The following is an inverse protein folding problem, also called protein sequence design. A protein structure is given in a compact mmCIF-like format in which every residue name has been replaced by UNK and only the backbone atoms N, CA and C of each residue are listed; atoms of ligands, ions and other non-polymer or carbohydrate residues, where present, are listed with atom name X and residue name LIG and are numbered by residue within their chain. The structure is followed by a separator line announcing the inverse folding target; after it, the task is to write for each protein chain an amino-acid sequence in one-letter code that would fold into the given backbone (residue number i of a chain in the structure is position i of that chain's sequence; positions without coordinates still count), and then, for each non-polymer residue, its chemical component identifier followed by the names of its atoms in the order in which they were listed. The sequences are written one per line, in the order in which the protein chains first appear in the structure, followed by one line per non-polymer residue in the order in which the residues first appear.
data_IF_985696882457
#
_entry.id   IF_985696882457
#
_cell.length_a   1.000
_cell.length_b   1.000
_cell.length_c   1.000
_cell.angle_alpha   90.00
_cell.angle_beta   90.00
_cell.angle_gamma   90.00
#
_symmetry.space_group_name_H-M   'P 1'
#
loop_
_entity.id
_entity.type
_entity.pdbx_description
1 polymer ?
#
# COMPACT_ATOMS: atom_id res chain seq x y z
N UNK A 1 3.11 -0.56 2.57
CA UNK A 1 2.31 -1.79 1.83
C UNK A 1 2.43 -2.76 2.80
N UNK A 2 1.17 -3.73 3.14
CA UNK A 2 1.19 -4.59 3.71
C UNK A 2 -0.09 -5.72 3.02
N UNK A 3 0.55 -6.60 2.90
CA UNK A 3 -0.26 -8.11 2.57
C UNK A 3 -1.23 -8.53 3.32
N UNK A 4 -2.47 -8.40 2.53
CA UNK A 4 -3.65 -8.41 3.50
C UNK A 4 -4.06 -10.09 3.44
N UNK A 5 -4.25 -10.15 4.74
CA UNK A 5 -5.05 -11.26 6.10
C UNK A 5 -3.31 -12.54 5.72
N UNK A 6 -2.38 -11.64 5.69
CA UNK A 6 -1.16 -12.47 5.82
C UNK A 6 -1.34 -13.52 6.68
N UNK A 7 -1.32 -13.52 8.00
CA UNK A 7 -2.07 -14.24 9.01
C UNK A 7 -2.87 -15.48 8.88
N UNK A 8 -3.97 -14.94 8.21
CA UNK A 8 -4.70 -16.44 7.72
C UNK A 8 -3.71 -17.01 6.64
N UNK A 9 -3.05 -16.81 6.15
CA UNK A 9 -2.17 -17.53 5.73
C UNK A 9 -1.61 -18.27 6.22
N UNK A 10 -0.60 -18.11 6.94
CA UNK A 10 0.08 -18.17 7.50
C UNK A 10 -0.89 -19.67 8.57
N UNK A 11 -1.88 -18.80 9.24
CA UNK A 11 -2.74 -19.70 10.63
C UNK A 11 -3.25 -21.23 9.97
N UNK A 12 -3.43 -21.06 8.25
CA UNK A 12 -4.25 -22.02 7.36
C UNK A 12 -3.01 -22.68 6.97
N UNK A 13 -1.89 -22.54 5.94
CA UNK A 13 -0.88 -23.09 5.72
C UNK A 13 0.33 -23.43 6.40
N UNK A 14 0.57 -22.46 7.24
CA UNK A 14 2.32 -22.85 7.71
C UNK A 14 2.85 -21.68 7.86
N UNK A 15 3.65 -21.50 8.30
CA UNK A 15 4.60 -20.29 8.56
C UNK A 15 5.68 -20.59 7.21
N UNK A 16 6.12 -22.01 6.44
CA UNK A 16 6.96 -22.48 5.59
C UNK A 16 6.11 -21.15 4.52
N UNK A 17 4.86 -21.98 4.19
CA UNK A 17 3.86 -21.40 3.03
C UNK A 17 3.78 -19.70 3.03
N UNK A 18 3.55 -18.85 4.11
CA UNK A 18 3.89 -17.76 4.33
C UNK A 18 5.26 -17.19 3.79
N UNK A 19 6.47 -17.78 4.45
CA UNK A 19 7.65 -17.62 3.79
C UNK A 19 7.64 -17.27 2.29
N UNK A 20 7.12 -18.35 0.96
CA UNK A 20 7.03 -18.04 -0.12
C UNK A 20 6.33 -17.28 -0.05
N UNK A 21 5.27 -16.78 0.07
CA UNK A 21 4.14 -15.83 -0.60
C UNK A 21 5.03 -14.41 -0.03
N UNK A 22 5.47 -14.42 0.94
CA UNK A 22 6.49 -12.81 1.46
C UNK A 22 7.60 -13.09 -0.05
N UNK A 23 8.51 -14.00 -0.17
CA UNK A 23 9.39 -14.07 -1.51
C UNK A 23 8.72 -13.56 -2.55
N UNK A 24 8.03 -14.64 -3.13
CA UNK A 24 7.12 -14.08 -4.68
C UNK A 24 6.54 -12.82 -4.35
N UNK A 25 5.53 -11.84 -3.38
CA UNK A 25 5.48 -10.62 -2.91
C UNK A 25 6.70 -9.73 -3.28
N UNK A 26 7.67 -10.15 -3.09
CA UNK A 26 9.11 -9.22 -2.95
C UNK A 26 9.80 -9.02 -3.77
N UNK A 27 9.62 -10.73 -5.02
CA UNK A 27 9.78 -10.30 -6.08
C UNK A 27 8.75 -9.61 -7.36
N UNK A 28 7.98 -9.95 -7.17
CA UNK A 28 6.90 -8.84 -7.76
C UNK A 28 6.66 -7.55 -7.50
N UNK A 29 7.31 -7.14 -6.98
CA UNK A 29 7.58 -5.84 -6.16
C UNK A 29 8.47 -5.11 -6.83
N UNK A 30 9.75 -5.81 -6.40
CA UNK A 30 11.26 -5.40 -7.01
C UNK A 30 11.32 -5.36 -8.43
N UNK A 31 10.25 -6.47 -9.22
CA UNK A 31 10.41 -5.90 -10.58
C UNK A 31 9.54 -4.83 -11.39
N UNK A 32 8.77 -4.20 -10.28
CA UNK A 32 7.87 -2.72 -10.72
C UNK A 32 8.77 -1.73 -10.71
N UNK A 33 9.71 -1.54 -10.17
CA UNK A 33 10.15 -0.59 -9.12
C UNK A 33 11.48 0.10 -9.88
N UNK A 34 12.25 0.86 -9.88
CA UNK A 34 13.11 1.12 -11.05
C UNK A 34 14.43 1.13 -10.27
N UNK A 35 15.44 1.12 -10.95
CA UNK A 35 16.78 1.03 -9.86
C UNK A 35 16.90 2.23 -8.70
N UNK A 36 16.33 3.72 -8.92
CA UNK A 36 16.96 4.65 -8.45
C UNK A 36 15.61 4.50 -6.94
N UNK A 37 14.43 3.80 -7.33
CA UNK A 37 13.65 3.48 -6.38
C UNK A 37 14.13 2.59 -5.48
N UNK A 38 13.62 2.95 -3.76
CA UNK A 38 14.09 1.64 -2.79
C UNK A 38 12.60 0.70 -2.50
N UNK A 39 13.11 -0.21 -2.39
CA UNK A 39 12.27 -1.55 -2.09
C UNK A 39 12.74 -1.52 -0.86
N UNK A 40 12.24 -2.12 1.01
CA UNK A 40 12.53 -2.59 1.88
C UNK A 40 11.21 -3.17 2.17
N UNK A 41 11.46 -4.54 2.80
CA UNK A 41 11.01 -5.19 4.03
C UNK A 41 10.66 -4.60 5.24
N UNK A 42 9.69 -3.71 5.32
CA UNK A 42 9.58 -2.86 6.62
C UNK A 42 9.09 -3.60 7.64
N UNK A 43 8.69 -4.47 7.84
CA UNK A 43 7.83 -5.41 8.92
C UNK A 43 7.83 -6.91 8.77
N UNK A 44 7.41 -7.94 9.69
CA UNK A 44 6.51 -9.15 8.96
C UNK A 44 6.15 -9.46 7.53
N UNK A 45 5.50 -8.69 7.48
CA UNK A 45 4.36 -8.79 6.03
C UNK A 45 4.23 -7.11 5.35
N UNK A 46 5.18 -6.22 5.81
CA UNK A 46 4.72 -5.14 5.37
C UNK A 46 6.07 -4.71 4.36
N UNK A 47 5.75 -3.65 3.69
CA UNK A 47 6.83 -3.64 2.85
C UNK A 47 6.95 -1.93 2.77
N UNK A 48 7.86 -0.98 2.23
CA UNK A 48 8.03 0.02 2.40
C UNK A 48 8.61 0.53 1.25
N UNK A 49 8.25 1.55 0.07
CA UNK A 49 8.89 2.04 -1.21
C UNK A 49 8.85 3.63 -0.86
N UNK A 50 10.52 4.03 -1.08
CA UNK A 50 10.67 5.42 -1.35
C UNK A 50 10.92 5.95 -2.54
N UNK A 51 10.53 6.08 -3.48
CA UNK A 51 10.60 6.95 -5.15
C UNK A 51 10.92 8.17 -4.94
N UNK A 52 12.35 8.71 -4.81
CA UNK A 52 12.93 9.75 -4.46
C UNK A 52 12.28 10.80 -6.04
N UNK A 53 12.18 10.02 -7.28
CA UNK A 53 11.99 10.98 -8.72
C UNK A 53 10.63 10.32 -8.92
N UNK A 54 9.63 10.41 -7.80
CA UNK A 54 8.44 10.23 -8.41
C UNK A 54 7.43 11.44 -7.68
N UNK A 55 6.80 12.41 -8.76
CA UNK A 55 5.39 13.64 -8.38
C UNK A 55 4.45 12.36 -7.82
N UNK A 56 3.66 13.00 -6.81
CA UNK A 56 2.34 12.84 -6.17
C UNK A 56 1.47 12.66 -7.26
N UNK A 57 1.29 13.56 -8.31
CA UNK A 57 0.27 13.19 -9.43
C UNK A 57 0.19 11.69 -10.24
N UNK A 58 1.98 10.85 -9.73
CA UNK A 58 1.88 9.51 -10.65
C UNK A 58 1.26 8.44 -9.73
N UNK A 59 1.52 8.76 -8.08
CA UNK A 59 0.86 7.67 -7.35
C UNK A 59 0.06 7.11 -7.43
N UNK A 60 -0.76 7.85 -8.22
CA UNK A 60 -2.00 6.47 -8.82
C UNK A 60 -1.75 5.61 -9.37
N UNK A 61 -1.17 6.06 -10.38
CA UNK A 61 -0.66 4.83 -11.67
C UNK A 61 0.16 3.93 -10.77
N UNK A 62 1.36 4.38 -10.13
CA UNK A 62 2.41 3.32 -9.54
C UNK A 62 1.26 2.55 -8.24
N UNK A 63 0.64 2.83 -7.52
CA UNK A 63 -0.30 2.19 -6.51
C UNK A 63 -1.18 1.54 -7.24
N UNK A 64 -1.68 1.62 -8.20
CA UNK A 64 -2.40 0.71 -9.30
C UNK A 64 -1.34 -0.57 -9.90
N UNK A 65 -0.35 -0.56 -10.96
CA UNK A 65 0.25 -0.95 -11.06
C UNK A 65 0.85 -2.36 -10.28
N UNK A 66 1.00 -1.67 -8.74
CA UNK A 66 1.25 -2.57 -7.69
C UNK A 66 0.38 -3.78 -7.00
N UNK A 67 -0.97 -2.48 -6.88
CA UNK A 67 -2.18 -3.46 -6.75
C UNK A 67 -2.90 -4.92 -7.45
N UNK A 68 -2.16 -4.75 -9.28
CA UNK A 68 -2.37 -5.35 -9.77
C UNK A 68 -1.31 -6.59 -9.71
N UNK A 69 0.19 -5.97 -10.19
CA UNK A 69 1.10 -6.96 -10.04
C UNK A 69 1.59 -8.28 -8.90
N UNK A 70 0.25 -7.89 -7.41
CA UNK A 70 0.31 -8.54 -6.28
C UNK A 70 -0.94 -9.24 -6.81
N UNK A 71 -1.86 -9.11 -7.02
CA UNK A 71 -3.23 -9.67 -7.18
C UNK A 71 -3.10 -10.31 -8.71
N UNK A 72 -3.06 -10.08 -9.88
CA UNK A 72 -3.13 -10.56 -10.59
C UNK A 72 -2.96 -11.76 -11.56
N UNK A 73 -2.22 -12.58 -10.57
CA UNK A 73 -1.55 -14.08 -11.03
C UNK A 73 -1.27 -14.72 -9.74
N UNK A 74 -2.15 -15.42 -9.04
CA UNK A 74 -2.42 -16.49 -8.05
C UNK A 74 -0.80 -16.69 -7.76
N UNK A 75 0.05 -16.85 -6.83
CA UNK A 75 1.09 -17.69 -5.99
C UNK A 75 0.79 -18.70 -5.93
N UNK A 76 1.78 -20.39 -6.80
CA UNK A 76 1.68 -21.08 -7.18
C UNK A 76 2.99 -21.75 -5.93
N UNK A 77 2.12 -22.36 -4.86
CA UNK A 77 3.75 -22.93 -4.44
C UNK A 77 3.23 -24.64 -3.98
N UNK A 78 3.95 -25.77 -4.91
CA UNK A 78 4.10 -27.09 -4.75
C UNK A 78 2.21 -27.18 -5.54
N UNK A 79 1.27 -28.43 -4.76
CA UNK A 79 -0.31 -28.15 -5.38
C UNK A 79 -0.80 -26.86 -5.08
N UNK A 80 -0.60 -25.88 -4.52
CA UNK A 80 -1.52 -25.07 -3.36
C UNK A 80 -1.43 -23.70 -4.34
N UNK A 81 -2.71 -23.38 -4.86
CA UNK A 81 -3.12 -22.05 -5.49
C UNK A 81 -3.57 -21.06 -4.31
N UNK A 82 -2.79 -19.86 -4.40
CA UNK A 82 -3.02 -18.98 -3.24
C UNK A 82 -3.11 -17.57 -3.93
N UNK A 83 -4.33 -16.86 -3.86
CA UNK A 83 -4.94 -15.47 -4.26
C UNK A 83 -4.29 -14.64 -2.76
N UNK A 84 -3.90 -13.63 -2.70
CA UNK A 84 -3.26 -12.49 -2.01
C UNK A 84 -3.53 -11.39 -2.32
N UNK A 85 -3.84 -10.62 -2.36
CA UNK A 85 -3.97 -9.26 -2.63
C UNK A 85 -2.68 -8.10 -1.58
N UNK A 86 -2.98 -6.87 -1.64
CA UNK A 86 -2.16 -6.02 -1.22
C UNK A 86 -2.94 -4.60 -1.08
N UNK A 87 -3.06 -4.13 0.41
CA UNK A 87 -3.25 -2.61 0.45
C UNK A 87 -1.74 -1.79 0.72
N UNK A 88 -2.43 -0.50 0.51
CA UNK A 88 -1.09 0.54 0.19
C UNK A 88 -1.57 1.89 0.72
N UNK A 89 -0.61 2.77 1.43
CA UNK A 89 -0.39 3.63 2.22
C UNK A 89 0.30 4.35 1.45
N UNK A 90 0.04 6.17 0.95
CA UNK A 90 0.74 6.95 0.16
C UNK A 90 0.76 8.32 0.92
N UNK A 91 2.06 8.84 0.95
CA UNK A 91 2.24 10.12 1.37
C UNK A 91 3.35 10.43 0.63
N UNK A 92 3.39 12.06 0.21
CA UNK A 92 4.19 12.70 -0.43
C UNK A 92 5.65 12.90 0.44
N UNK A 93 6.61 13.04 0.58
CA UNK A 93 7.87 14.09 1.28
C UNK A 93 7.65 15.33 1.15
N UNK A 94 6.89 15.86 -0.57
CA UNK A 94 7.03 17.52 -0.67
C UNK A 94 5.54 17.52 -0.54
N UNK A 95 4.67 16.74 0.17
CA UNK A 95 3.55 17.88 0.91
C UNK A 95 3.72 18.79 2.13
N UNK A 96 3.58 20.37 1.79
CA UNK A 96 3.61 21.11 2.85
C UNK A 96 2.80 21.23 3.67
N UNK A 97 2.66 21.59 4.91
CA UNK A 97 2.06 21.79 5.74
C UNK A 97 1.47 23.76 5.54
N UNK A 98 0.67 24.02 6.05
CA UNK A 98 0.62 25.15 6.56
C UNK A 98 1.70 26.25 7.13
N UNK A 99 2.14 25.55 8.11
CA UNK A 99 3.23 26.12 9.24
C UNK A 99 4.44 25.73 8.86
N UNK A 100 4.80 24.38 8.23
CA UNK A 100 6.17 23.79 7.84
C UNK A 100 5.87 22.46 6.85
N UNK A 101 7.28 22.35 6.29
CA UNK A 101 7.11 21.04 5.36
C UNK A 101 7.21 19.91 6.83
N UNK A 102 6.85 18.88 6.16
CA UNK A 102 6.88 17.36 7.44
C UNK A 102 8.51 16.46 7.44
N UNK A 103 8.54 16.23 8.78
CA UNK A 103 9.72 15.09 8.72
C UNK A 103 9.27 13.63 7.97
N UNK A 104 10.30 12.76 7.88
CA UNK A 104 10.30 11.54 7.68
C UNK A 104 9.06 11.24 7.91
N UNK A 105 9.26 10.59 9.92
CA UNK A 105 8.50 10.35 10.29
C UNK A 105 7.00 10.33 10.49
N UNK A 106 6.54 11.98 10.01
CA UNK A 106 5.27 12.35 9.84
C UNK A 106 4.78 11.77 8.20
N UNK A 107 5.70 11.75 7.38
CA UNK A 107 5.44 11.05 6.44
C UNK A 107 5.27 9.78 6.33
N UNK A 108 6.15 8.77 6.98
CA UNK A 108 5.42 7.33 7.19
C UNK A 108 4.30 7.30 8.02
N UNK A 109 4.10 8.06 9.29
CA UNK A 109 2.65 8.10 10.35
C UNK A 109 1.85 8.12 9.07
N UNK A 110 1.89 9.02 8.43
CA UNK A 110 0.09 9.68 7.33
C UNK A 110 -0.02 8.15 6.66
N UNK A 111 1.74 7.95 5.89
CA UNK A 111 1.54 6.27 4.84
C UNK A 111 0.87 4.86 5.95
N UNK A 112 0.74 5.14 6.71
CA UNK A 112 0.23 4.23 7.82
C UNK A 112 -0.73 4.04 8.24
N UNK A 113 -1.63 5.85 8.30
CA UNK A 113 -2.89 5.67 8.39
C UNK A 113 -3.53 5.33 6.76
N UNK A 114 -2.84 6.16 5.96
CA UNK A 114 -3.33 5.59 4.84
C UNK A 114 -3.79 4.15 4.45
N UNK A 115 -2.53 3.55 4.44
CA UNK A 115 -2.94 1.93 4.74
C UNK A 115 -3.82 1.45 5.56
N UNK A 116 -3.94 2.39 6.90
CA UNK A 116 -5.47 1.65 7.61
C UNK A 116 -6.44 1.76 6.98
N UNK A 117 -6.57 3.01 6.44
CA UNK A 117 -7.55 3.82 5.74
C UNK A 117 -7.66 2.41 4.80
N UNK A 118 -6.87 2.18 3.43
CA UNK A 118 -7.24 0.87 2.52
C UNK A 118 -7.64 -0.55 3.26
N UNK A 119 -6.90 -0.88 4.36
CA UNK A 119 -7.62 -2.05 5.29
C UNK A 119 -8.92 -2.09 5.52
N UNK A 120 -9.13 -1.33 5.92
CA UNK A 120 -10.72 -0.29 6.57
C UNK A 120 -11.86 -0.50 5.11
N UNK A 121 -11.03 0.14 4.28
CA UNK A 121 -12.40 -0.08 2.93
C UNK A 121 -12.09 -1.18 2.28
N UNK A 122 -12.15 -2.28 2.75
CA UNK A 122 -12.05 -3.63 1.83
C UNK A 122 -10.95 -3.98 1.34
N UNK A 123 -9.91 -3.32 1.92
CA UNK A 123 -8.51 -4.00 1.20
C UNK A 123 -7.92 -3.78 -0.01
N UNK A 124 -7.41 -4.35 -0.69
CA UNK A 124 -6.85 -4.90 -2.16
C UNK A 124 -7.01 -3.21 -2.98
N UNK A 125 -6.35 -1.98 -1.90
CA UNK A 125 -7.10 -1.22 -2.19
C UNK A 125 -5.73 -0.13 -2.07
N UNK A 126 -5.28 1.13 -2.39
CA UNK A 126 -4.59 2.18 -2.05
C UNK A 126 -5.51 3.52 -1.33
N UNK A 127 -5.10 4.29 -0.36
CA UNK A 127 -5.12 5.42 -0.14
C UNK A 127 -4.18 6.61 -0.01
N UNK A 128 -4.08 7.72 -0.25
CA UNK A 128 -2.86 8.33 0.07
C UNK A 128 -3.12 10.06 0.40
N UNK A 129 -2.65 10.72 0.80
CA UNK A 129 -2.64 12.51 0.35
C UNK A 129 -1.98 13.03 -0.87
N UNK A 130 -3.02 13.63 -1.55
CA UNK A 130 -2.41 13.92 -2.65
C UNK A 130 -2.61 15.85 -2.73
N UNK A 131 -2.98 16.58 -1.57
CA UNK A 131 -2.92 17.64 -0.92
C UNK A 131 -3.68 18.29 0.22
N UNK A 132 -3.17 18.92 1.23
CA UNK A 132 -3.02 19.40 2.10
C UNK A 132 -4.04 21.09 2.21
N UNK A 133 -4.99 21.25 2.55
CA UNK A 133 -5.38 21.96 1.99
C UNK A 133 -5.74 23.06 3.05
N UNK A 134 -4.17 23.85 3.28
CA UNK A 134 -4.81 24.70 4.81
C UNK A 134 -4.51 24.20 6.13
N UNK A 135 -3.24 22.83 6.39
CA UNK A 135 -3.92 21.86 7.42
C UNK A 135 -2.06 22.60 8.03
N UNK A 136 -2.45 22.92 9.31
CA UNK A 136 -1.16 22.87 10.20
C UNK A 136 -0.97 21.54 10.42
N UNK A 137 0.77 21.59 11.17
CA UNK A 137 1.02 20.37 11.79
C UNK A 137 0.35 19.82 13.04
N UNK A 138 -0.06 20.48 13.68
CA UNK A 138 -1.05 20.18 14.72
C UNK A 138 -2.16 19.62 14.41
N UNK A 139 -3.16 20.21 13.03
CA UNK A 139 -4.37 19.24 12.54
C UNK A 139 -3.92 18.53 12.22
N UNK A 140 -2.83 17.97 11.60
CA UNK A 140 -2.72 16.72 10.81
C UNK A 140 -2.82 15.69 11.83
N UNK A 141 -1.95 16.33 12.88
CA UNK A 141 -1.72 14.93 14.32
C UNK A 141 -3.17 14.52 14.82
N UNK A 142 -4.52 15.16 14.40
CA UNK A 142 -6.49 14.53 14.49
C UNK A 142 -6.37 13.22 13.89
N UNK A 143 -5.50 12.67 12.86
CA UNK A 143 -5.74 11.63 11.96
C UNK A 143 -6.54 11.84 10.43
N UNK A 144 -6.29 11.22 9.54
CA UNK A 144 -6.05 11.55 8.06
C UNK A 144 -8.04 11.76 7.95
N UNK A 145 -8.20 10.53 8.49
CA UNK A 145 -9.79 10.55 8.08
C UNK A 145 -10.67 11.52 8.73
N UNK A 146 -10.58 12.24 9.98
CA UNK A 146 -11.04 13.37 10.06
C UNK A 146 -10.59 14.62 9.32
N UNK A 147 -9.25 14.78 9.12
CA UNK A 147 -8.93 15.62 8.07
C UNK A 147 -9.91 15.58 6.89
N UNK A 148 -9.98 14.05 6.25
CA UNK A 148 -10.45 13.99 4.94
C UNK A 148 -11.91 15.00 4.98
N UNK A 149 -12.38 14.39 5.92
CA UNK A 149 -14.05 14.39 5.84
C UNK A 149 -14.22 15.94 6.55
N UNK A 150 -13.39 16.74 6.82
CA UNK A 150 -13.89 18.11 7.50
C UNK A 150 -13.11 19.21 5.76
N UNK A 151 -12.64 18.34 4.88
CA UNK A 151 -12.51 18.52 3.42
C UNK A 151 -10.93 19.78 3.53
N UNK A 152 -10.18 19.09 4.46
CA UNK A 152 -9.13 19.67 5.16
C UNK A 152 -7.80 19.03 4.01
N UNK A 153 -8.24 17.81 3.67
CA UNK A 153 -7.20 17.14 2.69
C UNK A 153 -8.06 16.31 1.63
N UNK A 154 -7.12 16.10 0.72
CA UNK A 154 -7.42 15.92 -0.83
C UNK A 154 -6.67 14.21 -0.91
N UNK A 155 -7.90 13.25 -0.63
CA UNK A 155 -7.40 11.97 -1.05
C UNK A 155 -6.91 11.29 -2.26
N UNK A 156 -6.22 10.40 -2.46
CA UNK A 156 -5.86 9.74 -3.74
C UNK A 156 -6.44 8.27 -3.39
N UNK A 157 -7.79 7.65 -4.06
CA UNK A 157 -7.95 6.46 -3.73
C UNK A 157 -7.41 5.37 -5.17
N UNK A 158 -7.51 4.15 -4.97
CA UNK A 158 -6.87 3.54 -6.11
C UNK A 158 -7.94 1.76 -5.37
N UNK A 159 -8.10 1.48 -6.45
CA UNK A 159 -8.41 0.51 -6.59
C UNK A 159 -8.15 -1.12 -7.15
N UNK A 160 -7.31 -1.91 -6.68
CA UNK A 160 -7.08 -3.19 -7.31
C UNK A 160 -7.84 -3.48 -7.81
N UNK A 161 -8.03 -4.49 -9.25
CA UNK A 161 -8.20 -5.32 -9.78
C UNK A 161 -9.05 -6.33 -9.19
N UNK A 162 -10.16 -6.98 -9.57
CA UNK A 162 -10.98 -7.98 -8.67
C UNK A 162 -10.09 -9.68 -9.26
N UNK A 163 -9.68 -10.14 -8.41
CA UNK A 163 -9.44 -10.97 -8.18
C UNK A 163 -10.12 -12.39 -9.29
N UNK A 164 -9.34 -12.78 -10.16
CA UNK A 164 -9.68 -13.45 -11.42
C UNK A 164 -10.14 -14.74 -10.23
N UNK A 165 -11.28 -15.18 -10.76
CA UNK A 165 -12.40 -16.21 -10.32
C UNK A 165 -11.51 -17.28 -10.80
N UNK A 166 -10.75 -18.58 -10.07
CA UNK A 166 -10.53 -19.58 -10.63
C UNK A 166 -11.60 -20.08 -11.73
N UNK A 167 -10.97 -20.11 -12.83
CA UNK A 167 -11.60 -21.17 -13.88
C UNK A 167 -11.79 -22.27 -13.46
N UNK A 168 -13.10 -22.48 -12.69
CA UNK A 168 -13.98 -24.27 -12.82
C UNK A 168 -13.31 -24.63 -13.97
N UNK A 169 -12.63 -25.60 -14.08
CA UNK A 169 -12.23 -26.46 -15.11
C UNK A 169 -13.42 -27.58 -15.04
N UNK A 170 -14.30 -27.50 -16.18
CA UNK A 170 -14.92 -28.26 -16.22
C UNK A 170 -14.80 -30.12 -16.44
#
# INVERSE_FOLDING_TARGET
MDIDKFKQVNDTYGHAVGDQVLQVTAARLSALFRNDDIVARWGSEEFLALLPTTEISDASSIAARVLDAVSAAPIVIDNLTLHVTISIGVCSMKLELKDRGMSWQEVVHIADQSLYLAKRNGRNKAYGIVDALSVTSAEMAHGLRTNHNEGKVKLLEVFGSALATPSTLQ
#
